data_IF_400897346182
#
_entry.id   IF_400897346182
#
_cell.length_a   1.000
_cell.length_b   1.000
_cell.length_c   1.000
_cell.angle_alpha   90.00
_cell.angle_beta   90.00
_cell.angle_gamma   90.00
#
_symmetry.space_group_name_H-M   'P 1'
#
loop_
_entity.id
_entity.type
_entity.pdbx_description
1 polymer ?
#
# COMPACT_ATOMS: atom_id res chain seq x y z
N UNK A 1 -43.44 -10.53 1.39
CA UNK A 1 -42.32 -9.55 0.99
C UNK A 1 -42.18 -9.96 -0.59
N UNK A 2 -42.14 -9.05 -1.56
CA UNK A 2 -42.07 -9.18 -2.90
C UNK A 2 -40.51 -8.34 -3.65
N UNK A 3 -39.95 -8.81 -3.85
CA UNK A 3 -38.40 -8.81 -4.50
C UNK A 3 -38.83 -8.22 -6.04
N UNK A 4 -38.31 -6.97 -6.49
CA UNK A 4 -38.59 -6.22 -7.31
C UNK A 4 -37.02 -6.14 -8.01
N UNK A 5 -36.62 -5.80 -9.16
CA UNK A 5 -35.49 -5.42 -9.98
C UNK A 5 -35.97 -4.12 -10.41
N UNK A 6 -35.10 -3.29 -10.21
CA UNK A 6 -34.81 -1.64 -10.54
C UNK A 6 -34.34 -1.39 -11.29
N UNK A 7 -34.13 -0.47 -12.31
CA UNK A 7 -33.56 0.25 -13.30
C UNK A 7 -33.85 1.66 -13.16
N UNK A 8 -33.09 2.70 -12.52
CA UNK A 8 -32.96 3.79 -12.66
C UNK A 8 -32.22 4.41 -13.48
N UNK A 9 -33.08 5.53 -14.26
CA UNK A 9 -31.87 5.79 -15.46
C UNK A 9 -30.94 7.32 -14.77
N UNK A 10 -30.00 7.65 -15.08
CA UNK A 10 -29.25 9.38 -15.07
C UNK A 10 -30.25 10.28 -14.92
N UNK A 11 -30.55 10.74 -15.29
CA UNK A 11 -31.86 11.72 -15.77
C UNK A 11 -32.68 12.04 -14.44
N UNK A 12 -32.94 11.21 -13.05
CA UNK A 12 -33.37 11.12 -12.09
C UNK A 12 -34.97 11.02 -12.20
N UNK A 13 -35.15 10.44 -13.52
CA UNK A 13 -36.65 10.20 -13.38
C UNK A 13 -37.29 8.93 -12.36
N UNK A 14 -38.41 9.22 -11.90
CA UNK A 14 -39.02 8.23 -11.09
C UNK A 14 -39.22 6.92 -11.49
N UNK A 15 -38.95 5.54 -10.98
CA UNK A 15 -38.98 4.51 -11.14
C UNK A 15 -40.36 3.42 -10.00
N UNK A 16 -41.94 3.73 -10.63
CA UNK A 16 -42.69 2.91 -9.23
C UNK A 16 -42.75 1.76 -9.74
N UNK A 17 -42.56 1.35 -7.97
CA UNK A 17 -42.99 0.19 -7.37
C UNK A 17 -44.49 0.08 -7.43
N UNK A 18 -45.26 -0.49 -7.63
CA UNK A 18 -46.27 -0.84 -7.40
C UNK A 18 -46.84 -1.78 -6.37
N UNK A 19 -46.06 -1.58 -5.19
CA UNK A 19 -46.72 -2.79 -4.02
C UNK A 19 -47.15 -2.37 -3.02
N UNK A 20 -47.66 -2.47 -1.88
CA UNK A 20 -48.38 -2.04 -0.93
C UNK A 20 -47.42 -3.11 0.00
N UNK A 21 -47.18 -2.04 1.26
CA UNK A 21 -46.04 -2.26 2.28
C UNK A 21 -45.65 -1.31 2.80
N UNK A 22 -45.00 -1.38 4.31
CA UNK A 22 -45.05 -0.64 5.38
C UNK A 22 -42.93 -0.85 5.01
N UNK A 23 -42.48 -1.48 4.94
CA UNK A 23 -41.20 -1.91 4.42
C UNK A 23 -40.67 -1.64 3.22
N UNK A 24 -39.81 -1.15 3.18
CA UNK A 24 -38.72 -1.14 1.52
C UNK A 24 -37.42 -1.30 2.26
N UNK A 25 -36.63 -2.06 1.52
CA UNK A 25 -35.00 -2.85 1.29
C UNK A 25 -34.46 -2.00 0.04
N UNK A 26 -33.70 -1.74 0.09
CA UNK A 26 -32.69 -1.48 -1.09
C UNK A 26 -31.51 -2.51 -0.96
N UNK A 27 -31.59 -3.47 -1.65
CA UNK A 27 -30.64 -5.29 -0.89
C UNK A 27 -29.29 -4.92 -2.16
N UNK A 28 -29.32 -4.44 -3.16
CA UNK A 28 -28.14 -4.50 -4.40
C UNK A 28 -28.68 -3.22 -5.12
N UNK A 29 -27.16 -2.22 -4.92
CA UNK A 29 -27.36 -1.36 -6.47
C UNK A 29 -25.78 -1.77 -6.78
N UNK A 30 -25.76 -1.33 -8.22
CA UNK A 30 -25.03 -0.76 -8.81
C UNK A 30 -24.84 0.65 -9.56
N UNK A 31 -23.88 1.38 -10.08
CA UNK A 31 -23.52 2.21 -10.67
C UNK A 31 -22.25 2.33 -11.28
N UNK A 32 -21.85 1.38 -11.72
CA UNK A 32 -20.50 0.94 -12.08
C UNK A 32 -19.13 1.83 -11.39
N UNK A 33 -19.28 2.15 -10.34
CA UNK A 33 -18.34 2.71 -9.48
C UNK A 33 -18.26 4.06 -9.06
N UNK A 34 -20.02 4.87 -9.70
CA UNK A 34 -20.17 5.62 -8.82
C UNK A 34 -20.64 5.40 -8.04
N UNK A 35 -21.86 6.80 -7.53
CA UNK A 35 -22.42 6.51 -5.80
C UNK A 35 -23.87 5.80 -6.62
N UNK A 36 -24.40 4.92 -5.64
CA UNK A 36 -25.37 3.97 -6.02
C UNK A 36 -26.57 4.24 -5.19
N UNK A 37 -26.42 5.46 -4.50
CA UNK A 37 -27.45 5.76 -3.65
C UNK A 37 -28.63 6.05 -4.61
N UNK A 38 -29.97 5.91 -3.84
CA UNK A 38 -31.58 6.39 -4.43
C UNK A 38 -32.43 7.21 -3.27
N UNK A 39 -33.39 8.01 -4.16
CA UNK A 39 -34.50 8.42 -3.03
C UNK A 39 -35.53 7.81 -3.66
N UNK A 40 -36.19 7.24 -2.06
CA UNK A 40 -37.22 6.71 -2.02
C UNK A 40 -38.75 7.50 -1.39
N UNK A 41 -39.80 7.41 -1.77
CA UNK A 41 -40.60 8.22 -1.63
C UNK A 41 -41.84 7.79 -1.57
N UNK A 42 -42.67 6.85 -0.29
CA UNK A 42 -43.80 6.31 -0.41
C UNK A 42 -44.92 6.94 -0.96
N UNK A 43 -45.43 6.44 -1.68
CA UNK A 43 -47.04 6.10 -2.35
C UNK A 43 -48.10 7.14 -1.51
N UNK A 44 -48.48 8.09 -2.01
CA UNK A 44 -49.34 8.92 -1.28
C UNK A 44 -49.01 10.22 -0.81
N UNK A 45 -49.92 11.15 -0.80
CA UNK A 45 -49.54 12.58 -0.56
C UNK A 45 -48.20 13.30 0.27
N UNK A 46 -47.33 13.04 -0.65
CA UNK A 46 -45.86 13.94 -0.26
C UNK A 46 -45.06 13.43 1.07
N UNK A 47 -44.94 12.20 1.52
CA UNK A 47 -44.11 11.72 2.44
C UNK A 47 -42.46 12.09 2.23
N UNK A 48 -41.51 12.22 3.26
CA UNK A 48 -40.75 12.37 3.43
C UNK A 48 -39.41 11.60 1.96
N UNK A 49 -38.85 12.43 1.04
CA UNK A 49 -37.70 11.93 0.28
C UNK A 49 -36.75 11.24 1.51
N UNK A 50 -36.46 10.25 1.26
CA UNK A 50 -34.92 9.51 2.34
C UNK A 50 -34.16 8.80 1.08
N UNK A 51 -32.81 9.12 1.35
CA UNK A 51 -32.09 8.62 0.70
C UNK A 51 -31.51 7.10 0.98
N UNK A 52 -31.36 6.13 0.25
CA UNK A 52 -30.86 4.94 0.83
C UNK A 52 -29.41 4.49 -0.16
N UNK A 53 -28.43 3.82 1.05
CA UNK A 53 -27.40 3.64 -0.08
C UNK A 53 -27.80 1.99 0.36
N UNK A 54 -27.35 1.12 -0.94
CA UNK A 54 -27.25 -0.21 -0.91
C UNK A 54 -27.64 -1.00 0.10
N UNK A 55 -27.69 -1.65 0.63
CA UNK A 55 -27.91 -2.59 2.53
C UNK A 55 -29.24 -2.13 3.25
N UNK A 56 -29.38 -0.66 3.02
CA UNK A 56 -30.15 0.22 4.12
C UNK A 56 -31.72 -0.17 3.60
N UNK A 57 -32.48 0.12 4.60
CA UNK A 57 -33.96 0.09 4.61
C UNK A 57 -34.48 1.22 5.22
N UNK A 58 -35.83 1.20 5.09
CA UNK A 58 -36.97 2.46 5.63
C UNK A 58 -38.51 1.81 5.79
N UNK A 59 -38.78 2.01 7.18
CA UNK A 59 -39.96 1.26 7.73
C UNK A 59 -40.69 2.60 8.46
N UNK A 60 -42.05 2.84 7.03
CA UNK A 60 -43.26 3.64 7.52
C UNK A 60 -43.15 3.46 8.82
N UNK A 61 -44.00 4.56 9.62
CA UNK A 61 -44.32 4.24 10.94
C UNK A 61 -45.79 3.98 11.03
N UNK A 62 -45.91 2.86 11.91
CA UNK A 62 -47.26 1.98 12.08
C UNK A 62 -48.36 3.02 12.47
N UNK A 63 -48.53 4.12 12.59
CA UNK A 63 -49.55 5.10 13.18
C UNK A 63 -50.01 5.44 11.45
N UNK A 64 -49.33 5.90 10.37
CA UNK A 64 -49.36 5.90 9.21
C UNK A 64 -50.00 4.97 8.27
N UNK A 65 -50.76 5.25 7.24
CA UNK A 65 -52.01 4.57 6.58
C UNK A 65 -50.26 3.95 5.59
N UNK A 66 -50.64 2.59 5.12
CA UNK A 66 -49.78 1.71 4.40
C UNK A 66 -49.74 2.41 3.20
N UNK A 67 -48.70 2.80 2.22
CA UNK A 67 -48.13 3.02 1.17
C UNK A 67 -49.15 1.91 0.24
N UNK A 68 -49.35 2.46 -0.80
CA UNK A 68 -49.74 1.73 -1.91
C UNK A 68 -48.49 1.23 -3.10
N UNK A 69 -47.50 1.94 -2.77
CA UNK A 69 -46.53 2.24 -3.76
C UNK A 69 -45.33 2.95 -3.70
N UNK A 70 -44.41 2.93 -4.17
CA UNK A 70 -43.33 3.22 -4.15
C UNK A 70 -42.12 3.86 -5.03
N UNK A 71 -41.82 5.59 -4.36
CA UNK A 71 -41.81 5.96 -6.07
C UNK A 71 -40.00 6.13 -5.81
N UNK A 72 -39.23 5.77 -6.51
CA UNK A 72 -37.59 5.53 -6.83
C UNK A 72 -36.66 6.32 -7.46
N UNK A 73 -35.73 7.39 -7.17
CA UNK A 73 -35.43 7.28 -8.07
C UNK A 73 -33.34 7.66 -7.92
N UNK A 74 -32.93 8.05 -9.01
CA UNK A 74 -31.11 8.21 -8.46
C UNK A 74 -30.95 9.50 -7.82
N UNK A 75 -30.26 9.54 -6.70
CA UNK A 75 -30.28 10.58 -5.86
C UNK A 75 -29.28 11.57 -6.99
N UNK A 76 -28.36 11.37 -7.14
CA UNK A 76 -27.68 12.10 -8.02
C UNK A 76 -27.76 12.21 -9.10
N UNK A 77 -28.29 11.19 -10.03
CA UNK A 77 -28.49 10.94 -11.40
C UNK A 77 -26.60 10.93 -12.34
N UNK A 78 -25.94 10.47 -12.12
CA UNK A 78 -24.65 10.57 -12.31
C UNK A 78 -24.44 9.57 -13.51
N UNK A 79 -25.22 8.06 -13.14
CA UNK A 79 -25.06 6.74 -13.51
C UNK A 79 -26.21 6.18 -13.86
N UNK A 80 -26.65 5.35 -14.79
CA UNK A 80 -27.64 4.27 -14.76
C UNK A 80 -27.71 3.10 -13.16
N UNK A 81 -28.31 3.32 -12.60
CA UNK A 81 -28.74 1.91 -11.40
C UNK A 81 -29.33 1.47 -11.47
N UNK A 82 -28.48 -0.15 -11.40
CA UNK A 82 -29.27 -1.56 -11.73
C UNK A 82 -29.53 -1.49 -10.47
N UNK A 83 -30.26 -2.46 -9.70
CA UNK A 83 -30.45 -2.89 -8.36
C UNK A 83 -31.37 -3.96 -8.52
N UNK A 84 -31.47 -4.15 -6.73
CA UNK A 84 -32.90 -4.93 -6.48
C UNK A 84 -33.44 -4.46 -5.06
N UNK A 85 -34.88 -3.91 -4.76
CA UNK A 85 -35.76 -4.09 -3.43
C UNK A 85 -36.36 -5.03 -3.18
N UNK A 86 -36.73 -5.14 -1.90
CA UNK A 86 -37.68 -5.58 -1.70
C UNK A 86 -38.60 -5.20 -1.00
N UNK A 87 -40.39 -5.03 -0.92
CA UNK A 87 -40.95 -4.26 -0.55
C UNK A 87 -42.04 -5.46 0.23
N UNK A 88 -42.62 -4.93 1.61
CA UNK A 88 -43.75 -5.87 2.37
C UNK A 88 -43.89 -5.04 3.90
N UNK A 89 -44.56 -5.93 4.76
CA UNK A 89 -44.89 -5.44 6.07
C UNK A 89 -44.26 -6.03 6.70
N UNK A 90 -43.08 -6.87 6.81
CA UNK A 90 -42.12 -7.85 7.67
C UNK A 90 -40.76 -6.83 7.35
N UNK A 91 -40.00 -6.92 8.73
CA UNK A 91 -38.63 -6.67 8.40
C UNK A 91 -37.88 -7.53 8.26
N UNK A 92 -36.70 -7.46 7.34
CA UNK A 92 -35.90 -8.44 7.45
C UNK A 92 -34.36 -7.63 7.70
N UNK A 93 -33.92 -7.63 8.73
CA UNK A 93 -32.35 -7.59 9.29
C UNK A 93 -31.04 -8.57 8.50
N UNK A 94 -30.88 -7.91 7.28
CA UNK A 94 -30.08 -8.57 6.87
C UNK A 94 -29.04 -7.78 6.62
N UNK A 95 -27.77 -7.79 7.87
CA UNK A 95 -26.41 -6.79 7.81
C UNK A 95 -24.99 -7.41 7.06
N UNK A 96 -25.27 -8.18 6.01
CA UNK A 96 -24.34 -8.44 5.06
C UNK A 96 -23.48 -7.34 4.71
N UNK A 97 -22.84 -7.08 5.63
CA UNK A 97 -21.71 -6.03 4.96
C UNK A 97 -20.74 -6.55 3.92
N UNK A 98 -21.00 -6.34 2.86
CA UNK A 98 -20.21 -6.69 1.51
C UNK A 98 -19.06 -5.83 1.92
N UNK A 99 -17.83 -6.42 2.20
CA UNK A 99 -16.63 -5.35 2.31
C UNK A 99 -15.79 -6.30 0.89
N UNK A 100 -15.60 -5.43 0.16
CA UNK A 100 -14.61 -5.72 -1.11
C UNK A 100 -13.16 -6.26 -0.69
N UNK A 101 -12.59 -7.03 -0.39
CA UNK A 101 -11.20 -7.62 -0.07
C UNK A 101 -10.75 -7.55 -1.47
N UNK A 102 -9.88 -6.48 -1.94
CA UNK A 102 -9.13 -6.21 -2.73
C UNK A 102 -7.55 -6.67 -2.42
N UNK A 103 -7.45 -7.81 -2.65
CA UNK A 103 -6.01 -7.97 -2.19
C UNK A 103 -4.99 -7.10 -3.42
N UNK A 104 -5.09 -5.67 -3.01
CA UNK A 104 -3.98 -4.96 -2.96
C UNK A 104 -2.41 -5.37 -3.06
N UNK A 105 -1.50 -5.86 -3.94
CA UNK A 105 0.05 -5.79 -4.30
C UNK A 105 0.74 -4.72 -3.52
N UNK A 106 1.20 -4.74 -2.29
CA UNK A 106 0.96 -3.23 -2.15
C UNK A 106 3.23 -3.31 -2.79
N UNK A 107 3.72 -4.39 -3.38
CA UNK A 107 4.86 -4.18 -3.89
C UNK A 107 4.63 -3.61 -5.44
N UNK A 108 3.82 -4.25 -6.08
CA UNK A 108 3.60 -3.39 -7.62
C UNK A 108 2.74 -2.21 -7.30
N UNK A 109 2.34 -2.05 -6.07
CA UNK A 109 1.29 -0.65 -5.74
C UNK A 109 2.64 0.50 -5.66
N UNK A 110 3.73 0.23 -4.97
CA UNK A 110 5.00 1.32 -4.72
C UNK A 110 6.03 1.33 -5.62
N UNK A 111 6.02 0.08 -6.87
CA UNK A 111 6.83 -0.10 -8.04
C UNK A 111 6.42 1.08 -9.08
N UNK A 112 5.05 1.36 -9.43
CA UNK A 112 3.89 1.96 -10.02
C UNK A 112 3.67 3.72 -9.86
N UNK A 113 3.89 3.92 -7.90
CA UNK A 113 4.25 4.91 -7.74
C UNK A 113 5.98 5.38 -7.49
N UNK A 114 6.47 4.61 -8.47
CA UNK A 114 8.36 5.31 -8.24
C UNK A 114 8.40 5.15 -6.81
N UNK A 115 8.02 4.30 -6.00
CA UNK A 115 8.31 4.45 -4.63
C UNK A 115 9.41 3.16 -4.19
N UNK A 116 9.52 2.41 -4.59
CA UNK A 116 10.79 0.49 -4.66
C UNK A 116 12.34 1.74 -5.66
N UNK A 117 12.92 0.81 -4.81
CA UNK A 117 14.35 0.78 -5.73
C UNK A 117 15.37 -0.17 -5.27
N UNK A 118 16.26 0.22 -6.24
CA UNK A 118 17.36 -1.13 -6.09
C UNK A 118 18.63 -0.34 -6.90
N UNK A 119 19.80 -0.72 -6.11
CA UNK A 119 21.02 -0.38 -6.47
C UNK A 119 22.15 -1.53 -5.96
N UNK A 120 23.27 -1.23 -6.98
CA UNK A 120 24.88 -2.13 -6.50
C UNK A 120 25.71 -0.59 -5.44
N UNK A 121 25.85 -1.76 -4.35
CA UNK A 121 27.58 -0.92 -3.61
C UNK A 121 28.73 -2.00 -4.33
N UNK A 122 29.83 -1.07 -4.57
CA UNK A 122 31.12 -2.09 -4.61
C UNK A 122 32.29 -1.45 -3.74
N UNK A 123 32.86 -1.66 -3.22
CA UNK A 123 34.18 -1.34 -2.53
C UNK A 123 35.31 -2.33 -3.27
N UNK A 124 36.27 -1.41 -3.48
CA UNK A 124 37.35 -1.83 -4.10
C UNK A 124 38.08 -2.31 -3.27
N UNK A 125 39.46 -3.98 -3.10
CA UNK A 125 40.42 -3.78 -2.45
C UNK A 125 41.39 -3.05 -2.13
N UNK A 126 42.04 -2.72 -1.02
CA UNK A 126 42.53 -1.65 -0.50
C UNK A 126 43.78 -2.54 0.32
N UNK A 127 44.96 -2.74 0.05
CA UNK A 127 45.71 -3.26 0.74
C UNK A 127 45.85 -2.14 2.52
N UNK A 128 45.74 -3.47 3.64
CA UNK A 128 45.57 -3.01 4.91
C UNK A 128 44.25 -2.09 5.40
N UNK A 129 43.30 -2.02 4.34
CA UNK A 129 41.92 -1.78 4.82
C UNK A 129 40.93 -2.65 4.51
N UNK A 130 39.53 -1.98 5.27
CA UNK A 130 38.75 -3.33 5.20
C UNK A 130 37.83 -2.08 4.14
N UNK A 131 36.68 -3.19 3.46
CA UNK A 131 35.55 -2.62 2.50
C UNK A 131 34.69 -2.32 3.36
N UNK A 132 33.86 -1.21 2.41
CA UNK A 132 32.65 -0.54 3.90
C UNK A 132 31.49 -0.05 2.62
N UNK A 133 30.37 -0.78 2.67
CA UNK A 133 29.16 -0.56 2.03
C UNK A 133 27.70 0.32 2.66
N UNK A 134 27.69 1.38 2.12
CA UNK A 134 26.26 2.14 2.88
C UNK A 134 25.42 2.15 1.78
N UNK A 135 24.19 1.83 2.82
CA UNK A 135 22.84 2.56 2.26
C UNK A 135 22.95 3.71 3.59
N UNK A 136 22.47 5.17 2.83
CA UNK A 136 22.57 5.98 3.32
C UNK A 136 21.38 6.92 2.99
N UNK A 137 20.84 7.54 4.08
CA UNK A 137 19.76 8.29 3.72
C UNK A 137 20.35 9.91 3.99
N UNK A 138 19.82 10.91 2.85
CA UNK A 138 20.66 12.36 3.33
C UNK A 138 19.92 12.59 4.67
N UNK A 139 20.25 13.69 5.17
CA UNK A 139 19.83 14.70 5.70
C UNK A 139 18.84 15.31 4.97
N UNK A 140 17.83 15.36 5.35
CA UNK A 140 16.54 16.49 5.00
C UNK A 140 16.19 16.10 3.16
N UNK A 141 16.04 14.47 3.00
CA UNK A 141 15.65 14.05 2.09
C UNK A 141 13.84 13.93 2.34
N UNK A 142 13.84 13.98 3.52
CA UNK A 142 12.24 14.03 3.56
C UNK A 142 10.87 12.72 3.20
N UNK A 143 12.13 11.85 3.46
CA UNK A 143 11.35 10.52 3.17
C UNK A 143 12.36 9.19 4.46
N UNK A 144 11.90 8.72 4.60
CA UNK A 144 12.48 7.21 4.91
C UNK A 144 12.28 6.05 4.18
N UNK A 145 13.99 5.28 4.41
CA UNK A 145 14.30 4.49 3.47
C UNK A 145 13.61 3.08 4.04
N UNK A 146 12.75 1.92 4.18
CA UNK A 146 12.72 1.17 4.07
C UNK A 146 13.32 -0.28 3.62
N UNK A 147 14.37 -0.57 4.36
CA UNK A 147 14.91 -2.03 3.68
C UNK A 147 14.37 -3.35 3.69
N UNK A 148 14.08 -3.81 2.53
CA UNK A 148 13.69 -5.03 2.31
C UNK A 148 14.61 -6.56 2.29
N UNK A 149 15.95 -6.02 1.61
CA UNK A 149 16.77 -7.04 1.41
C UNK A 149 18.32 -6.28 1.22
N UNK A 150 18.71 -7.49 1.49
CA UNK A 150 20.33 -7.28 0.65
C UNK A 150 20.64 -8.97 -0.20
N UNK A 151 21.29 -9.02 -1.33
CA UNK A 151 21.09 -9.37 -2.28
C UNK A 151 22.53 -9.57 -2.92
N UNK A 152 22.85 -10.12 -3.46
CA UNK A 152 24.04 -10.13 -4.28
C UNK A 152 25.46 -9.71 -3.66
N UNK A 153 25.66 -10.23 -2.13
CA UNK A 153 26.44 -9.99 -0.93
C UNK A 153 27.77 -10.38 -1.74
N UNK A 154 29.09 -10.41 -1.91
CA UNK A 154 29.68 -10.65 -2.51
C UNK A 154 31.32 -10.19 -1.99
N UNK A 155 32.24 -11.20 -2.19
CA UNK A 155 33.89 -10.33 -1.98
C UNK A 155 34.68 -11.89 -2.78
N UNK A 156 35.81 -11.07 -2.62
CA UNK A 156 36.70 -12.24 -3.37
C UNK A 156 37.70 -13.37 -2.56
N UNK A 157 38.11 -12.63 -0.81
CA UNK A 157 37.62 -13.92 0.21
C UNK A 157 36.70 -13.80 0.77
N UNK A 158 37.14 -15.18 1.65
CA UNK A 158 35.98 -15.66 2.88
C UNK A 158 35.76 -14.69 3.17
N UNK A 159 34.78 -13.72 3.35
CA UNK A 159 34.91 -12.54 4.69
C UNK A 159 33.43 -12.70 4.95
N UNK A 160 33.47 -12.14 6.64
CA UNK A 160 32.42 -11.50 7.33
C UNK A 160 32.28 -10.47 6.91
N UNK A 161 30.63 -10.00 7.24
CA UNK A 161 30.07 -8.62 7.09
C UNK A 161 29.10 -8.30 8.06
N UNK A 162 29.51 -7.17 8.43
CA UNK A 162 28.67 -6.98 10.09
C UNK A 162 27.99 -5.61 9.60
N UNK A 163 27.00 -5.38 9.97
CA UNK A 163 25.78 -4.61 10.09
C UNK A 163 25.76 -3.64 10.76
N UNK A 164 25.47 -2.24 10.60
CA UNK A 164 26.00 -1.43 11.65
C UNK A 164 24.84 0.19 11.45
N UNK A 165 24.39 0.67 12.75
CA UNK A 165 24.02 1.78 12.16
C UNK A 165 25.00 3.01 11.90
N UNK A 166 24.91 4.39 11.54
CA UNK A 166 25.92 5.05 10.74
C UNK A 166 25.23 6.33 10.75
N UNK A 167 25.36 7.59 11.48
CA UNK A 167 25.05 8.78 11.47
C UNK A 167 25.84 10.11 10.45
N UNK A 168 27.01 9.20 9.86
CA UNK A 168 28.14 9.83 8.69
C UNK A 168 28.11 8.83 7.53
N UNK A 169 27.97 9.90 6.50
CA UNK A 169 27.70 9.36 5.23
C UNK A 169 29.39 8.57 4.26
N UNK A 170 29.31 7.75 4.02
CA UNK A 170 31.06 7.08 3.67
C UNK A 170 31.78 7.99 2.40
N UNK A 171 32.46 8.59 2.73
CA UNK A 171 33.36 9.85 1.46
C UNK A 171 32.65 9.36 -0.16
N UNK A 172 33.24 8.79 -0.44
CA UNK A 172 32.25 8.12 -2.15
C UNK A 172 30.95 7.93 -1.99
N UNK A 173 30.06 8.66 -3.49
CA UNK A 173 29.01 8.31 -3.98
C UNK A 173 29.30 7.51 -5.01
N UNK A 174 28.59 6.32 -4.46
CA UNK A 174 28.67 5.31 -5.66
C UNK A 174 28.02 5.28 -6.84
N UNK A 175 26.18 5.71 -6.53
CA UNK A 175 25.53 6.13 -6.73
C UNK A 175 23.97 6.22 -6.45
N UNK A 176 22.75 6.86 -6.66
CA UNK A 176 21.94 6.86 -6.28
C UNK A 176 21.11 5.87 -6.47
N UNK A 177 19.92 5.42 -5.61
CA UNK A 177 18.74 4.34 -6.23
C UNK A 177 18.61 4.42 -7.14
N UNK A 178 18.60 3.21 -8.05
CA UNK A 178 17.63 3.62 -9.43
C UNK A 178 16.16 2.76 -9.40
N UNK A 179 15.29 3.35 -9.94
CA UNK A 179 13.93 3.12 -9.66
C UNK A 179 13.63 1.64 -10.16
N UNK A 180 12.67 1.01 -9.38
CA UNK A 180 12.33 -0.43 -10.10
C UNK A 180 11.15 0.07 -10.82
N UNK A 181 10.59 1.30 -11.34
CA UNK A 181 10.05 1.89 -12.62
C UNK A 181 10.86 1.80 -13.20
N UNK A 182 10.83 1.61 -14.66
CA UNK A 182 11.80 2.05 -15.40
C UNK A 182 11.20 3.20 -15.86
N UNK A 183 12.36 4.05 -16.67
CA UNK A 183 12.34 5.37 -16.53
C UNK A 183 12.03 6.68 -15.52
N UNK A 184 11.47 5.72 -14.26
CA UNK A 184 11.47 6.59 -12.97
C UNK A 184 12.63 7.54 -12.24
N UNK A 185 12.37 8.48 -11.69
CA UNK A 185 13.14 9.19 -11.24
C UNK A 185 13.69 8.28 -10.21
N UNK A 186 15.30 8.93 -9.73
CA UNK A 186 15.84 8.06 -8.96
C UNK A 186 15.74 8.34 -7.27
N UNK A 187 16.44 7.53 -6.45
CA UNK A 187 15.65 7.42 -4.85
C UNK A 187 16.32 8.93 -4.30
N UNK A 188 15.66 9.21 -3.35
CA UNK A 188 16.74 10.00 -2.53
C UNK A 188 17.73 9.46 -1.57
N UNK A 189 17.66 8.06 -1.93
CA UNK A 189 18.28 7.31 -0.98
C UNK A 189 19.72 6.89 -1.40
N UNK A 190 20.78 6.73 -1.31
CA UNK A 190 22.21 6.82 -1.43
C UNK A 190 23.05 5.61 -1.45
N UNK A 191 24.19 5.50 -2.32
CA UNK A 191 24.71 4.01 -1.91
C UNK A 191 26.31 4.81 -1.77
N UNK A 192 26.65 4.42 -1.34
CA UNK A 192 28.21 4.84 -0.20
C UNK A 192 29.03 3.58 -0.48
N UNK A 193 30.49 4.04 -0.86
CA UNK A 193 31.22 3.23 -0.35
C UNK A 193 32.71 3.70 0.19
N UNK A 194 33.41 3.05 0.49
CA UNK A 194 35.16 3.78 0.98
C UNK A 194 35.51 2.15 1.75
N UNK A 195 37.25 2.43 1.77
CA UNK A 195 37.82 1.87 2.72
C UNK A 195 38.32 2.70 4.11
N UNK A 196 39.15 1.67 4.78
CA UNK A 196 39.03 1.98 5.88
C UNK A 196 40.47 1.35 6.64
N UNK A 197 41.53 2.06 7.10
CA UNK A 197 42.19 1.16 7.81
C UNK A 197 41.81 0.74 9.26
N UNK A 198 40.63 1.31 9.85
CA UNK A 198 40.34 0.80 11.18
C UNK A 198 39.58 0.11 11.07
N UNK A 199 39.30 -0.71 11.59
CA UNK A 199 38.09 -2.11 11.59
C UNK A 199 37.15 -1.52 12.26
N UNK A 200 35.51 -1.40 11.96
CA UNK A 200 34.46 -0.57 12.56
C UNK A 200 34.25 -1.84 13.83
N UNK A 201 33.98 -1.46 15.05
CA UNK A 201 33.68 -2.41 15.99
C UNK A 201 32.38 -3.12 15.72
N UNK A 202 33.39 -4.40 15.81
CA UNK A 202 31.90 -5.04 15.66
C UNK A 202 30.61 -5.35 16.73
N UNK A 203 30.35 -4.92 17.60
CA UNK A 203 29.90 -4.02 18.74
C UNK A 203 29.49 -2.62 19.05
N UNK A 204 28.20 -2.27 18.84
CA UNK A 204 26.83 -2.49 18.91
C UNK A 204 27.16 -3.18 17.44
N UNK A 205 26.25 -4.69 17.13
CA UNK A 205 25.74 -4.48 15.30
C UNK A 205 24.30 -5.21 15.66
N UNK A 206 23.82 -4.34 14.54
CA UNK A 206 22.54 -4.85 14.57
C UNK A 206 22.23 -6.36 13.35
N UNK A 207 23.59 -6.97 12.69
CA UNK A 207 22.98 -8.43 12.56
C UNK A 207 24.59 -8.63 11.86
N UNK A 208 25.24 -10.03 11.55
CA UNK A 208 26.36 -10.53 11.35
C UNK A 208 25.91 -11.22 10.81
N UNK A 209 26.42 -11.14 9.21
CA UNK A 209 26.40 -11.95 7.61
C UNK A 209 27.54 -13.16 7.79
N UNK A 210 26.90 -14.52 7.79
CA UNK A 210 27.66 -15.62 7.64
C UNK A 210 28.66 -15.29 6.03
N UNK A 211 29.81 -16.14 6.32
CA UNK A 211 31.19 -15.87 5.26
C UNK A 211 30.26 -15.91 3.71
N UNK A 212 30.78 -15.27 2.61
CA UNK A 212 30.65 -14.58 1.42
C UNK A 212 32.10 -15.56 0.79
N UNK A 213 32.08 -16.88 0.77
CA UNK A 213 33.07 -17.02 -0.36
C UNK A 213 32.70 -16.57 -1.71
N UNK A 214 33.22 -16.29 -2.47
CA UNK A 214 33.62 -15.77 -3.99
C UNK A 214 32.94 -16.35 -5.22
N UNK A 215 32.10 -17.45 -4.88
CA UNK A 215 31.28 -18.48 -5.81
C UNK A 215 29.68 -18.25 -5.42
N UNK A 216 29.09 -17.88 -3.73
CA UNK A 216 27.83 -18.18 -3.03
C UNK A 216 27.15 -16.66 -2.86
N UNK A 217 26.27 -16.36 -3.91
CA UNK A 217 25.86 -14.94 -3.49
C UNK A 217 24.64 -15.17 -2.28
N UNK A 218 25.10 -14.38 -1.59
CA UNK A 218 24.06 -14.69 -0.03
C UNK A 218 23.21 -13.43 0.02
N UNK A 219 21.91 -14.18 0.30
CA UNK A 219 21.14 -12.70 0.51
C UNK A 219 20.65 -12.81 1.90
N UNK A 220 20.49 -11.82 1.87
CA UNK A 220 19.92 -11.35 3.58
C UNK A 220 18.65 -10.50 3.63
N UNK A 221 17.42 -10.96 3.71
CA UNK A 221 16.15 -10.69 4.34
C UNK A 221 15.92 -10.50 5.48
N UNK A 222 15.73 -9.50 6.30
CA UNK A 222 15.52 -9.57 7.23
C UNK A 222 13.73 -9.57 7.96
N UNK A 223 13.59 -10.17 8.91
CA UNK A 223 12.07 -10.55 9.13
C UNK A 223 11.22 -9.54 9.51
N UNK A 224 11.64 -8.84 10.19
CA UNK A 224 11.33 -7.00 10.18
C UNK A 224 12.41 -6.25 9.43
N UNK A 225 11.19 -5.76 8.80
CA UNK A 225 12.00 -4.45 8.33
C UNK A 225 13.36 -3.55 8.42
N UNK A 226 13.56 -3.10 8.12
CA UNK A 226 15.06 -2.30 8.62
C UNK A 226 14.73 -0.55 8.20
N UNK A 227 14.25 -0.08 9.24
CA UNK A 227 14.10 1.76 8.87
C UNK A 227 14.79 2.49 9.12
N UNK A 228 15.37 3.37 8.34
CA UNK A 228 16.59 4.34 7.61
C UNK A 228 15.84 5.46 7.77
N UNK A 229 15.71 6.15 8.55
CA UNK A 229 15.29 7.61 9.24
C UNK A 229 16.45 8.53 8.40
N UNK A 230 16.27 9.80 7.82
CA UNK A 230 17.14 11.17 7.45
C UNK A 230 17.93 10.96 8.10
N UNK A 231 19.18 11.39 7.59
CA UNK A 231 20.48 11.75 8.20
C UNK A 231 21.02 10.50 8.88
N UNK A 232 20.62 9.13 8.56
CA UNK A 232 21.03 7.78 9.34
C UNK A 232 21.43 6.48 7.62
N UNK A 233 22.60 6.10 8.25
CA UNK A 233 22.52 4.71 6.93
C UNK A 233 22.95 3.58 7.76
N UNK A 234 22.33 3.03 6.63
CA UNK A 234 22.69 1.02 7.16
C UNK A 234 24.51 0.95 7.03
N UNK A 235 25.21 0.91 7.38
CA UNK A 235 27.21 0.84 7.40
C UNK A 235 27.06 -1.10 7.17
N UNK A 236 27.71 -1.51 6.18
CA UNK A 236 28.14 -2.80 6.09
C UNK A 236 30.07 -2.84 6.09
N UNK A 237 30.20 -3.53 7.08
CA UNK A 237 32.18 -3.27 7.05
C UNK A 237 32.11 -5.18 6.83
N UNK A 238 33.32 -5.10 6.12
CA UNK A 238 33.78 -6.22 5.62
C UNK A 238 34.81 -6.69 7.05
N UNK A 239 35.13 -7.91 7.60
CA UNK A 239 35.82 -8.20 8.41
C UNK A 239 37.57 -8.60 8.26
N UNK A 240 37.83 -8.46 6.59
CA UNK A 240 38.68 -8.83 6.22
C UNK A 240 39.35 -7.77 5.32
N UNK A 241 40.87 -7.35 5.99
CA UNK A 241 41.37 -6.46 5.31
C UNK A 241 42.24 -6.92 3.61
N UNK A 242 42.36 -6.14 3.37
CA UNK A 242 42.72 -6.20 1.12
C UNK A 242 41.39 -7.06 0.41
N UNK A 243 40.02 -6.66 1.18
CA UNK A 243 38.81 -7.74 0.32
C UNK A 243 38.72 -6.57 -0.45
N UNK A 244 37.57 -6.98 -1.53
CA UNK A 244 36.77 -6.54 -2.41
C UNK A 244 35.31 -6.36 -1.07
N UNK A 245 34.58 -6.01 -1.30
CA UNK A 245 32.57 -6.18 -1.37
C UNK A 245 31.72 -5.65 -2.20
N UNK A 246 30.64 -6.54 -2.68
CA UNK A 246 29.83 -6.10 -3.50
C UNK A 246 28.73 -6.83 -2.86
N UNK A 247 27.12 -5.34 -3.12
CA UNK A 247 25.98 -6.28 -2.31
C UNK A 247 25.02 -5.11 -2.96
N UNK A 248 23.78 -5.75 -3.63
CA UNK A 248 22.65 -5.41 -3.84
C UNK A 248 21.86 -4.74 -2.83
N UNK A 249 21.62 -3.53 -2.72
CA UNK A 249 20.30 -3.49 -1.57
C UNK A 249 19.25 -3.16 -2.56
N UNK A 250 17.55 -3.64 -1.69
CA UNK A 250 16.42 -2.97 -2.13
C UNK A 250 15.82 -2.74 -1.07
N UNK A 251 14.71 -1.70 -1.66
CA UNK A 251 14.33 -0.73 -0.69
C UNK A 251 13.03 -0.24 -0.88
N UNK A 252 12.16 0.36 -0.26
CA UNK A 252 11.64 1.53 -0.93
C UNK A 252 11.47 2.79 0.34
N UNK A 253 11.03 4.20 0.14
CA UNK A 253 11.32 5.25 0.13
C UNK A 253 9.61 5.62 0.43
N UNK A 254 9.42 6.09 1.67
CA UNK A 254 8.61 6.59 2.04
C UNK A 254 7.79 8.19 2.94
N UNK A 255 7.43 8.45 2.59
CA UNK A 255 6.94 9.81 3.77
C UNK A 255 7.23 9.54 5.10
N UNK A 256 8.24 10.35 5.45
CA UNK A 256 9.14 10.31 6.84
C UNK A 256 7.84 11.52 7.79
N UNK A 257 6.40 10.37 8.35
CA UNK A 257 5.92 11.09 9.20
C UNK A 257 5.90 10.90 10.41
#
# INVERSE_FOLDING_TARGET
>A
MQVFDITLQANGSAFVVHAAGRYIKYTVGNAGGNDASIVVTPGMQGGSKITLQPGQAYRVADDVPVPDSWSLANSLGQAVITGKVVVGNGRIDDNSLQGTVQVVDGGKSRTLANAAYSGVAAASAVSAQYPRLQLWNPAGSGVRLVLECINNLGANTTSTAVLTDSTVALATLGQNGFPKLLGGANAAGQLRVDTNATLVPVTPALACLAPVTGTVVTSFKPVEPMVIPPGHGLLMTGLVSNDNMTATFEWYEEPNV
#
